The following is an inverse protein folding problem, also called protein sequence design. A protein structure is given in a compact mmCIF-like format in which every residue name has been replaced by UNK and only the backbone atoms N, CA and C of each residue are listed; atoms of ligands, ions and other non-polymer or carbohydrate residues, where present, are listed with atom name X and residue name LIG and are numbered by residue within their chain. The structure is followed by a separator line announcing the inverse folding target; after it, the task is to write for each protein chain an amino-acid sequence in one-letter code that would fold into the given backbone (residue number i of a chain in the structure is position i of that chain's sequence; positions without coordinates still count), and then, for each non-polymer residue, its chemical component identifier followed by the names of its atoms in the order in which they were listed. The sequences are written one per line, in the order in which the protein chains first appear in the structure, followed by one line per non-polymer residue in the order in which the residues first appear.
data_IF_815366006348
#
_entry.id   IF_815366006348
#
_cell.length_a   1.000
_cell.length_b   1.000
_cell.length_c   1.000
_cell.angle_alpha   90.00
_cell.angle_beta   90.00
_cell.angle_gamma   90.00
#
_symmetry.space_group_name_H-M   'P 1'
#
loop_
_entity.id
_entity.type
_entity.pdbx_description
1 polymer ?
#
# COMPACT_ATOMS: atom_id res chain seq x y z
N UNK A 1 33.96 -29.50 5.99
CA UNK A 1 33.46 -27.67 6.19
C UNK A 1 32.18 -27.89 5.63
N UNK A 2 31.04 -27.20 6.17
CA UNK A 2 29.84 -26.73 5.34
C UNK A 2 30.23 -25.86 4.00
N UNK A 3 28.83 -25.89 3.05
CA UNK A 3 29.21 -25.04 1.55
C UNK A 3 28.26 -23.77 2.41
N UNK A 4 28.70 -22.35 1.87
CA UNK A 4 27.71 -21.17 2.57
C UNK A 4 27.27 -20.95 0.63
N UNK A 5 26.52 -20.43 0.88
CA UNK A 5 25.60 -20.57 -0.68
C UNK A 5 24.99 -18.46 0.13
N UNK A 6 25.82 -17.60 -1.49
CA UNK A 6 25.78 -15.96 -1.27
C UNK A 6 24.75 -15.86 -2.37
N UNK A 7 23.61 -14.80 -2.10
CA UNK A 7 23.24 -13.90 -2.94
C UNK A 7 22.92 -12.44 -3.34
N UNK A 8 22.63 -11.71 -4.22
CA UNK A 8 22.79 -10.48 -4.26
C UNK A 8 24.05 -9.81 -3.50
N UNK A 9 23.61 -9.22 -2.45
CA UNK A 9 24.63 -8.07 -2.17
C UNK A 9 26.10 -8.67 -1.27
N UNK A 10 25.73 -10.19 -0.91
CA UNK A 10 26.44 -10.79 0.01
C UNK A 10 27.63 -11.74 -1.39
N UNK A 11 26.67 -11.85 -2.39
CA UNK A 11 27.78 -12.52 -3.33
C UNK A 11 28.88 -11.20 -4.06
N UNK A 12 28.14 -10.30 -3.92
CA UNK A 12 29.14 -9.20 -4.07
C UNK A 12 30.47 -8.38 -3.60
N UNK A 13 29.61 -8.64 -2.17
CA UNK A 13 31.01 -8.46 -0.88
C UNK A 13 31.72 -9.67 -0.86
N UNK A 14 31.47 -10.80 -1.45
CA UNK A 14 32.05 -12.24 -0.89
C UNK A 14 33.05 -12.05 -2.44
N UNK A 15 32.81 -11.61 -3.52
CA UNK A 15 32.90 -12.38 -4.93
C UNK A 15 32.46 -13.88 -5.32
N UNK A 16 32.11 -14.55 -4.60
CA UNK A 16 31.83 -16.02 -4.88
C UNK A 16 30.52 -15.77 -4.27
N UNK A 17 29.67 -16.81 -5.62
CA UNK A 17 28.18 -17.60 -4.80
C UNK A 17 28.41 -18.40 -3.73
N UNK A 18 29.17 -19.26 -3.67
CA UNK A 18 29.58 -20.19 -3.06
C UNK A 18 30.91 -20.65 -2.07
N UNK A 19 31.07 -20.54 -1.31
CA UNK A 19 32.24 -21.16 -0.60
C UNK A 19 32.16 -21.70 0.51
N UNK A 20 33.22 -22.41 0.90
CA UNK A 20 33.23 -23.63 2.04
C UNK A 20 33.98 -22.94 3.40
N UNK A 21 33.23 -23.08 3.90
CA UNK A 21 34.06 -22.04 5.25
C UNK A 21 33.67 -23.48 6.43
N UNK A 22 34.75 -22.92 7.70
CA UNK A 22 35.05 -24.08 8.69
C UNK A 22 33.97 -23.59 9.81
N UNK A 23 32.96 -24.59 10.86
CA UNK A 23 32.57 -24.08 11.99
C UNK A 23 31.58 -24.98 11.69
N UNK A 24 30.74 -25.44 13.00
CA UNK A 24 30.07 -26.74 13.75
C UNK A 24 28.92 -26.08 14.27
N UNK A 25 28.53 -24.54 14.12
CA UNK A 25 27.53 -24.05 14.30
C UNK A 25 27.22 -23.20 13.09
N UNK A 26 26.03 -22.47 12.83
CA UNK A 26 25.30 -21.61 11.97
C UNK A 26 26.51 -20.13 12.64
N UNK A 27 26.60 -19.79 14.07
CA UNK A 27 27.38 -18.91 13.97
C UNK A 27 28.89 -18.60 13.92
N UNK A 28 29.36 -19.89 14.13
CA UNK A 28 30.59 -20.18 14.05
C UNK A 28 31.06 -19.67 12.58
N UNK A 29 29.86 -20.32 11.39
CA UNK A 29 30.14 -20.17 10.24
C UNK A 29 30.16 -18.75 9.96
N UNK A 30 29.42 -18.07 10.26
CA UNK A 30 29.49 -16.54 10.01
C UNK A 30 30.15 -15.51 10.64
N UNK A 31 30.67 -16.19 11.97
CA UNK A 31 31.72 -15.04 11.82
C UNK A 31 33.13 -15.44 11.46
N UNK A 32 33.40 -16.62 10.95
CA UNK A 32 34.53 -17.01 9.99
C UNK A 32 34.00 -16.53 8.65
N UNK A 33 33.04 -16.47 7.88
CA UNK A 33 32.66 -15.88 6.82
C UNK A 33 32.93 -14.07 6.99
N UNK A 34 32.82 -13.40 7.79
CA UNK A 34 32.82 -12.12 7.94
C UNK A 34 34.18 -12.12 8.59
N UNK A 35 35.13 -12.39 9.21
CA UNK A 35 36.34 -12.37 9.55
C UNK A 35 37.45 -12.37 7.86
N UNK A 36 36.49 -13.26 7.09
CA UNK A 36 37.14 -13.62 5.67
C UNK A 36 36.64 -12.41 4.90
N UNK A 37 35.39 -11.89 4.77
CA UNK A 37 35.27 -11.53 3.90
C UNK A 37 35.59 -9.55 4.58
N UNK A 38 35.31 -9.42 5.57
CA UNK A 38 35.32 -7.76 6.01
C UNK A 38 34.08 -7.20 6.53
N UNK A 39 34.22 -6.16 6.80
CA UNK A 39 33.47 -4.95 7.14
C UNK A 39 31.89 -5.02 6.61
N UNK A 40 31.96 -4.84 4.95
CA UNK A 40 31.00 -5.21 4.32
C UNK A 40 30.33 -5.80 4.04
N UNK A 41 30.97 -7.02 4.03
CA UNK A 41 29.78 -8.47 4.29
C UNK A 41 29.04 -8.64 5.59
N UNK A 42 29.79 -8.00 6.67
CA UNK A 42 29.12 -8.29 7.71
C UNK A 42 27.96 -7.52 8.17
N UNK A 43 28.18 -6.18 7.55
CA UNK A 43 26.70 -5.69 7.72
C UNK A 43 25.41 -6.09 6.62
N UNK A 44 25.69 -6.88 5.28
CA UNK A 44 25.08 -7.51 5.08
C UNK A 44 24.04 -8.84 5.76
N UNK A 45 24.97 -9.42 6.62
CA UNK A 45 24.58 -10.45 7.49
C UNK A 45 23.66 -9.78 8.41
N UNK A 46 23.72 -8.59 8.94
CA UNK A 46 23.06 -8.47 9.99
C UNK A 46 21.35 -8.53 9.45
N UNK A 47 21.25 -8.54 8.03
CA UNK A 47 20.05 -8.27 7.81
C UNK A 47 19.73 -9.52 7.02
N UNK A 48 20.08 -10.42 6.80
CA UNK A 48 20.10 -11.61 5.92
C UNK A 48 19.33 -12.58 7.00
N UNK A 49 18.55 -13.64 6.00
CA UNK A 49 17.88 -14.76 6.60
C UNK A 49 18.98 -15.67 6.42
N UNK A 50 18.67 -17.05 7.23
CA UNK A 50 19.50 -18.02 7.19
C UNK A 50 18.85 -19.43 6.83
N UNK A 51 18.92 -20.02 6.24
CA UNK A 51 18.55 -21.64 6.08
C UNK A 51 19.81 -22.81 6.13
N UNK A 52 19.18 -23.82 6.36
CA UNK A 52 20.17 -25.04 6.67
C UNK A 52 19.37 -26.09 5.65
N UNK A 53 19.91 -26.29 4.61
CA UNK A 53 19.35 -27.43 3.79
C UNK A 53 17.92 -27.39 3.69
N UNK A 54 17.47 -26.18 3.20
CA UNK A 54 15.97 -25.52 2.86
C UNK A 54 15.03 -25.24 4.13
N UNK A 55 15.61 -25.62 5.54
CA UNK A 55 15.14 -25.22 6.66
C UNK A 55 15.40 -23.81 7.17
N UNK A 56 14.54 -22.98 7.63
CA UNK A 56 15.31 -21.66 8.13
C UNK A 56 15.90 -22.08 9.98
N UNK A 57 16.82 -21.37 10.26
CA UNK A 57 18.36 -21.93 11.43
C UNK A 57 18.21 -20.60 11.93
N UNK A 58 18.70 -20.92 13.44
CA UNK A 58 19.07 -19.91 14.40
C UNK A 58 20.85 -20.32 14.16
N UNK A 59 21.36 -19.10 14.90
CA UNK A 59 22.78 -19.02 14.91
C UNK A 59 23.52 -20.11 15.76
N UNK A 60 22.22 -21.06 16.42
CA UNK A 60 22.92 -21.97 17.20
C UNK A 60 22.43 -23.19 16.52
N UNK A 61 21.92 -23.00 15.33
CA UNK A 61 21.52 -24.58 14.25
C UNK A 61 22.98 -25.43 14.66
N UNK A 62 23.30 -26.52 14.99
CA UNK A 62 24.60 -27.25 14.18
C UNK A 62 24.30 -27.92 12.66
N UNK A 63 25.83 -27.19 12.44
CA UNK A 63 26.06 -27.61 11.11
C UNK A 63 27.04 -29.00 10.58
N UNK A 64 26.93 -29.39 9.94
CA UNK A 64 28.26 -30.24 9.55
C UNK A 64 28.73 -30.61 7.84
N UNK A 65 29.67 -31.34 7.71
CA UNK A 65 30.60 -30.72 6.33
C UNK A 65 29.50 -30.99 5.06
N UNK A 66 28.29 -31.56 5.26
CA UNK A 66 27.75 -32.41 4.22
C UNK A 66 26.71 -31.13 4.24
N UNK A 67 26.32 -30.06 5.02
CA UNK A 67 25.28 -29.11 4.98
C UNK A 67 25.69 -27.70 4.42
N UNK A 68 24.22 -27.25 3.61
CA UNK A 68 24.42 -25.76 2.58
C UNK A 68 23.48 -24.88 3.53
N UNK A 69 24.62 -24.23 3.94
CA UNK A 69 23.50 -22.73 4.81
C UNK A 69 23.65 -21.78 3.66
N UNK A 70 22.30 -21.60 3.06
CA UNK A 70 22.03 -20.43 2.41
C UNK A 70 21.76 -19.24 3.19
N UNK A 71 22.44 -17.61 2.68
CA UNK A 71 22.92 -16.38 3.24
C UNK A 71 21.42 -15.82 2.21
N UNK A 72 20.08 -15.41 2.92
CA UNK A 72 19.29 -14.69 1.40
C UNK A 72 18.84 -13.56 2.23
N UNK A 73 19.96 -12.34 1.69
CA UNK A 73 19.41 -11.26 2.31
C UNK A 73 17.81 -10.94 1.72
N UNK A 74 17.19 -9.71 2.32
CA UNK A 74 16.08 -9.14 2.12
C UNK A 74 15.84 -9.03 0.54
N UNK A 75 14.75 -9.93 -0.15
CA UNK A 75 14.78 -9.44 -1.63
C UNK A 75 14.14 -7.98 -1.66
N UNK A 76 15.18 -7.00 -2.79
CA UNK A 76 15.22 -6.07 -2.84
C UNK A 76 13.55 -5.53 -3.13
N UNK A 77 12.89 -5.35 -2.13
CA UNK A 77 11.64 -4.67 -2.56
C UNK A 77 11.59 -3.55 -1.17
N UNK A 78 12.76 -3.06 -1.88
CA UNK A 78 11.91 -1.37 -0.73
C UNK A 78 12.95 -1.37 0.19
N UNK A 79 14.11 -0.14 0.28
CA UNK A 79 15.47 0.04 1.41
C UNK A 79 13.97 0.17 2.80
N UNK A 80 13.68 -0.26 3.38
CA UNK A 80 13.09 -0.79 4.81
C UNK A 80 14.16 -0.35 5.59
N UNK A 81 15.24 1.17 5.65
CA UNK A 81 15.87 1.05 6.61
C UNK A 81 14.53 1.23 7.76
N UNK A 82 15.33 -0.03 8.86
CA UNK A 82 14.06 -0.48 10.32
C UNK A 82 13.16 1.23 10.64
N UNK A 83 12.05 1.01 10.15
CA UNK A 83 11.63 2.21 9.79
C UNK A 83 10.32 2.26 11.31
N UNK A 84 10.55 3.02 12.54
CA UNK A 84 10.08 2.93 13.36
C UNK A 84 8.57 2.77 12.94
N UNK A 85 7.73 1.64 13.33
CA UNK A 85 6.22 1.53 12.81
C UNK A 85 5.30 2.57 13.54
N UNK A 86 6.12 3.07 14.98
CA UNK A 86 4.84 4.50 15.29
C UNK A 86 5.31 5.52 14.79
N UNK A 87 6.41 5.66 14.15
CA UNK A 87 6.32 7.41 13.46
C UNK A 87 5.72 6.72 12.17
N UNK A 88 5.54 5.57 11.68
CA UNK A 88 5.52 5.54 10.34
C UNK A 88 3.65 5.77 10.68
N UNK A 89 3.25 4.95 11.62
CA UNK A 89 2.05 5.08 11.78
C UNK A 89 1.58 6.69 12.13
N UNK A 90 2.37 7.22 13.04
CA UNK A 90 2.04 8.99 13.49
C UNK A 90 1.74 9.38 12.14
N UNK A 91 2.72 9.71 11.37
CA UNK A 91 2.73 10.11 10.06
C UNK A 91 1.62 9.82 9.33
N UNK A 92 1.07 8.93 8.79
CA UNK A 92 -0.27 8.35 8.28
C UNK A 92 -1.97 8.76 9.19
N UNK A 93 -1.29 8.64 10.39
CA UNK A 93 -2.35 9.41 11.33
C UNK A 93 -2.42 10.61 10.89
N UNK A 94 -1.45 11.79 10.88
CA UNK A 94 -1.34 13.10 10.87
C UNK A 94 -1.51 13.80 9.06
N UNK A 95 -1.76 12.85 8.52
CA UNK A 95 -1.94 12.90 6.96
C UNK A 95 -3.44 12.72 6.77
N UNK A 96 -4.32 11.98 7.77
CA UNK A 96 -5.77 11.78 7.58
C UNK A 96 -6.03 12.99 8.59
N UNK A 97 -5.56 13.20 9.63
CA UNK A 97 -6.33 14.56 10.65
C UNK A 97 -6.06 15.66 9.08
N UNK A 98 -5.30 15.89 8.77
CA UNK A 98 -4.71 16.91 7.40
C UNK A 98 -6.06 17.30 6.48
N UNK A 99 -6.11 16.14 6.20
CA UNK A 99 -6.98 15.67 5.25
C UNK A 99 -8.73 16.47 5.63
N UNK A 100 -9.22 15.60 6.81
CA UNK A 100 -9.88 16.39 7.31
C UNK A 100 -10.38 17.58 7.84
N UNK A 101 -8.78 17.91 8.00
CA UNK A 101 -8.79 19.35 8.78
C UNK A 101 -8.65 20.47 7.02
N UNK A 102 -8.64 19.79 6.45
CA UNK A 102 -8.77 20.35 5.12
C UNK A 102 -10.13 20.36 4.65
N UNK A 103 -10.70 19.45 4.67
CA UNK A 103 -12.22 19.42 4.04
C UNK A 103 -13.28 20.05 5.36
N UNK A 104 -12.71 20.38 6.44
CA UNK A 104 -13.52 21.05 7.34
C UNK A 104 -13.28 22.86 7.12
N UNK A 105 -11.99 22.97 6.99
CA UNK A 105 -11.64 24.37 6.54
C UNK A 105 -12.45 24.82 5.63
N UNK A 106 -12.12 23.97 3.98
CA UNK A 106 -13.01 24.05 2.72
C UNK A 106 -14.94 24.05 3.05
N UNK A 107 -15.15 23.74 3.78
CA UNK A 107 -16.70 23.69 4.01
C UNK A 107 -17.21 24.69 4.72
N UNK A 108 -16.67 25.77 5.37
CA UNK A 108 -16.52 27.24 5.62
C UNK A 108 -16.37 28.13 4.78
N UNK A 109 -15.22 28.01 3.28
CA UNK A 109 -14.70 29.26 2.91
C UNK A 109 -15.70 29.13 1.50
N UNK A 110 -16.49 27.97 0.94
CA UNK A 110 -17.71 28.66 -0.02
C UNK A 110 -17.42 27.13 -0.81
N UNK A 111 -18.84 26.46 -1.96
CA UNK A 111 -18.53 25.77 -2.32
C UNK A 111 -17.67 25.31 -3.36
N UNK A 112 -16.85 26.07 -4.36
CA UNK A 112 -15.98 26.03 -4.61
C UNK A 112 -14.42 25.73 -4.01
N UNK A 113 -14.45 25.71 -3.01
CA UNK A 113 -13.21 25.36 -2.00
C UNK A 113 -13.62 24.15 -1.57
N UNK A 114 -15.02 23.77 -0.88
CA UNK A 114 -14.81 22.72 -0.95
C UNK A 114 -14.60 21.43 -1.78
N UNK A 115 -15.16 21.89 -3.24
CA UNK A 115 -14.83 21.06 -4.20
C UNK A 115 -13.99 20.35 -4.35
N UNK A 116 -12.68 21.83 -4.74
CA UNK A 116 -11.31 21.62 -4.73
C UNK A 116 -10.60 21.02 -3.48
N UNK A 117 -11.58 20.82 -2.14
CA UNK A 117 -10.47 19.97 -1.28
C UNK A 117 -10.88 18.70 -1.66
N UNK A 118 -12.53 18.24 -1.71
CA UNK A 118 -12.95 16.79 -1.66
C UNK A 118 -11.59 16.00 -3.05
N UNK A 119 -11.71 17.23 -4.05
CA UNK A 119 -11.00 16.37 -5.59
C UNK A 119 -9.48 16.44 -4.86
N UNK A 120 -8.41 17.34 -3.77
CA UNK A 120 -7.46 17.29 -3.75
C UNK A 120 -7.22 16.03 -2.36
N UNK A 121 -8.40 15.52 -1.66
CA UNK A 121 -7.71 14.74 -0.65
C UNK A 121 -8.18 13.15 -1.78
N UNK A 122 -9.53 13.14 -2.32
CA UNK A 122 -9.24 11.62 -3.21
C UNK A 122 -8.70 11.40 -4.00
N UNK A 123 -8.10 12.78 -4.56
CA UNK A 123 -7.03 12.40 -5.50
C UNK A 123 -5.27 12.00 -5.03
N UNK A 124 -5.40 12.45 -3.65
CA UNK A 124 -4.30 12.28 -3.02
C UNK A 124 -4.19 10.94 -2.63
N UNK A 125 -5.45 10.70 -2.22
CA UNK A 125 -5.23 8.76 -1.55
C UNK A 125 -5.73 7.82 -2.84
N UNK A 126 -6.34 8.50 -3.74
CA UNK A 126 -6.22 7.29 -4.87
C UNK A 126 -4.51 7.36 -5.17
N UNK A 127 -3.99 8.38 -5.24
CA UNK A 127 -2.62 8.20 -5.56
C UNK A 127 -1.39 7.22 -4.78
N UNK A 128 -1.98 7.61 -3.40
CA UNK A 128 -1.12 6.84 -2.58
C UNK A 128 -1.22 5.45 -2.49
N UNK A 129 -2.66 5.12 -2.44
CA UNK A 129 -3.27 3.90 -2.76
C UNK A 129 -2.32 2.71 -3.93
N UNK A 130 -2.06 3.74 -4.89
CA UNK A 130 -1.41 3.08 -6.29
C UNK A 130 0.29 3.08 -5.69
N UNK A 131 0.58 4.23 -5.16
CA UNK A 131 1.83 4.22 -5.07
C UNK A 131 2.31 3.04 -4.19
N UNK A 132 1.77 2.69 -3.04
CA UNK A 132 1.87 1.55 -2.39
C UNK A 132 1.55 0.31 -3.43
N UNK A 133 0.22 0.13 -4.29
CA UNK A 133 0.07 -1.08 -4.59
C UNK A 133 0.60 -1.77 -5.85
N UNK A 134 1.60 -0.67 -6.46
CA UNK A 134 2.55 -1.04 -7.69
C UNK A 134 2.97 -1.94 -7.76
N UNK A 135 3.11 -3.19 -7.08
CA UNK A 135 3.84 -4.52 -6.85
C UNK A 135 2.03 -5.88 -6.82
N UNK A 136 1.28 -5.11 -6.48
CA UNK A 136 0.08 -5.94 -6.06
C UNK A 136 -1.53 -5.67 -6.19
N UNK A 137 -2.04 -4.77 -6.89
CA UNK A 137 -3.06 -4.19 -6.99
C UNK A 137 -3.81 -4.74 -8.24
N UNK A 138 -4.70 -5.69 -7.90
CA UNK A 138 -5.45 -6.44 -8.89
C UNK A 138 -6.52 -5.48 -9.67
N UNK A 139 -6.18 -4.23 -10.30
CA UNK A 139 -6.48 -3.52 -10.81
C UNK A 139 -6.26 -1.83 -11.64
N UNK A 140 -6.47 -1.69 -12.41
CA UNK A 140 -6.07 -0.16 -12.90
C UNK A 140 -5.97 1.21 -12.31
N UNK A 141 -5.30 1.71 -12.26
CA UNK A 141 -5.26 3.29 -11.66
C UNK A 141 -6.13 4.42 -12.26
N UNK A 142 -6.22 4.44 -13.78
CA UNK A 142 -6.59 5.63 -14.49
C UNK A 142 -7.93 6.01 -14.32
N UNK A 143 -8.84 5.01 -14.31
CA UNK A 143 -10.71 4.69 -13.90
C UNK A 143 -10.77 5.29 -12.72
N UNK A 144 -10.19 4.85 -11.52
CA UNK A 144 -10.02 5.70 -10.11
C UNK A 144 -10.07 6.68 -10.26
N UNK A 145 -8.71 7.79 -10.69
CA UNK A 145 -8.30 8.89 -10.52
C UNK A 145 -9.62 10.05 -11.32
N UNK A 146 -9.94 9.40 -12.15
CA UNK A 146 -10.03 9.66 -12.87
C UNK A 146 -11.64 9.94 -12.43
N UNK A 147 -12.66 9.18 -11.53
CA UNK A 147 -13.40 8.84 -10.81
C UNK A 147 -13.52 9.89 -9.84
N UNK A 148 -12.40 10.35 -9.11
CA UNK A 148 -12.13 11.22 -8.25
C UNK A 148 -12.15 12.89 -8.79
N UNK A 149 -12.02 12.76 -9.90
CA UNK A 149 -12.29 13.95 -10.56
C UNK A 149 -13.17 14.53 -10.97
N UNK A 150 -13.52 13.73 -11.80
CA UNK A 150 -15.23 14.29 -12.57
C UNK A 150 -15.97 13.81 -11.79
N UNK A 151 -16.22 13.06 -10.54
CA UNK A 151 -17.30 12.90 -9.50
C UNK A 151 -18.01 14.22 -9.07
N UNK A 152 -17.16 14.94 -8.01
CA UNK A 152 -17.40 15.84 -7.68
C UNK A 152 -17.65 16.64 -8.89
N UNK A 153 -16.72 17.20 -9.60
CA UNK A 153 -17.00 17.92 -10.98
C UNK A 153 -18.75 18.04 -11.29
N UNK A 154 -18.74 17.14 -11.43
CA UNK A 154 -20.28 16.60 -12.31
C UNK A 154 -21.19 16.78 -11.34
N UNK A 155 -20.98 16.44 -10.21
CA UNK A 155 -22.17 16.57 -8.80
C UNK A 155 -22.00 18.04 -8.59
N UNK A 156 -21.39 18.96 -8.62
CA UNK A 156 -20.86 20.18 -8.08
C UNK A 156 -21.66 21.57 -9.40
N UNK A 157 -22.00 20.71 -10.88
CA UNK A 157 -22.19 21.24 -12.27
C UNK A 157 -23.41 21.26 -12.67
N UNK A 158 -24.20 19.91 -11.87
CA UNK A 158 -25.48 19.09 -12.48
C UNK A 158 -25.84 18.23 -11.58
N UNK A 159 -25.88 18.23 -10.32
CA UNK A 159 -26.36 17.64 -8.81
C UNK A 159 -26.16 16.27 -9.27
N UNK A 160 -27.13 15.80 -8.97
CA UNK A 160 -27.29 13.91 -8.95
C UNK A 160 -27.73 13.28 -10.58
N UNK A 161 -27.76 14.57 -11.43
CA UNK A 161 -27.72 14.14 -12.51
C UNK A 161 -25.77 13.67 -13.11
N UNK A 162 -25.19 14.98 -13.17
CA UNK A 162 -23.95 14.81 -12.56
C UNK A 162 -23.28 13.68 -12.15
N UNK A 163 -23.07 13.48 -11.32
CA UNK A 163 -22.72 12.18 -10.85
C UNK A 163 -23.14 10.85 -11.56
N UNK A 164 -24.53 11.01 -11.58
CA UNK A 164 -24.93 9.78 -12.78
C UNK A 164 -23.68 9.56 -14.02
N UNK A 165 -24.06 10.91 -14.78
CA UNK A 165 -23.11 10.74 -15.76
C UNK A 165 -21.59 10.52 -15.77
N UNK A 166 -20.99 10.82 -14.53
CA UNK A 166 -19.54 10.17 -14.17
C UNK A 166 -19.40 8.81 -13.71
N UNK A 167 -20.22 8.24 -12.66
CA UNK A 167 -19.89 6.89 -12.96
C UNK A 167 -20.23 6.43 -14.07
N UNK A 168 -21.22 6.69 -15.03
CA UNK A 168 -21.06 5.95 -16.44
C UNK A 168 -19.50 6.42 -17.24
N UNK A 169 -19.25 7.67 -16.91
CA UNK A 169 -18.06 8.44 -17.64
C UNK A 169 -16.24 6.84 -16.85
N UNK A 170 -16.77 6.84 -15.83
CA UNK A 170 -15.30 6.07 -15.22
C UNK A 170 -15.85 4.75 -15.57
N UNK A 171 -17.26 4.10 -15.80
CA UNK A 171 -17.26 2.56 -16.25
C UNK A 171 -16.80 2.88 -17.70
N UNK A 172 -17.26 3.98 -18.42
CA UNK A 172 -16.43 3.62 -19.85
C UNK A 172 -14.62 4.28 -19.83
N UNK A 173 -14.12 4.70 -18.86
CA UNK A 173 -12.92 4.45 -19.16
C UNK A 173 -12.39 3.75 -18.72
N UNK A 174 -12.80 2.46 -17.59
CA UNK A 174 -12.29 1.28 -17.43
C UNK A 174 -12.13 0.50 -18.15
N UNK A 175 -13.53 0.23 -19.25
CA UNK A 175 -13.33 -0.21 -20.51
C UNK A 175 -12.49 0.19 -21.56
N UNK A 176 -12.07 1.25 -21.83
CA UNK A 176 -11.58 1.57 -22.60
C UNK A 176 -10.11 1.52 -21.90
N UNK A 177 -9.57 1.71 -20.91
CA UNK A 177 -8.21 1.32 -20.26
C UNK A 177 -8.13 -0.79 -20.67
N UNK A 178 -9.01 -1.27 -20.90
CA UNK A 178 -9.16 -2.83 -21.03
C UNK A 178 -8.60 -3.10 -22.25
N UNK A 179 -9.32 -1.87 -23.51
CA UNK A 179 -8.92 -1.88 -24.54
C UNK A 179 -7.40 -1.60 -25.35
N UNK A 180 -7.51 -0.68 -24.11
CA UNK A 180 -5.72 -0.18 -24.85
C UNK A 180 -4.36 -0.56 -24.04
N UNK A 181 -5.01 -1.61 -22.85
CA UNK A 181 -3.59 -2.19 -22.15
C UNK A 181 -4.43 -3.71 -22.09
N UNK A 182 -3.15 -4.30 -22.53
CA UNK A 182 -3.94 -5.89 -22.64
C UNK A 182 -3.98 -6.74 -21.54
N UNK A 183 -3.41 -6.12 -20.82
CA UNK A 183 -3.01 -6.32 -19.20
C UNK A 183 -4.65 -6.34 -18.21
N UNK A 184 -5.32 -5.40 -18.65
CA UNK A 184 -6.15 -5.02 -18.08
C UNK A 184 -7.83 -6.11 -18.68
N UNK A 185 -7.67 -6.92 -19.16
CA UNK A 185 -8.72 -7.53 -20.27
C UNK A 185 -9.23 -8.74 -19.57
N UNK A 186 -8.52 -9.02 -18.15
CA UNK A 186 -9.28 -10.40 -16.93
C UNK A 186 -10.45 -9.76 -16.71
N UNK A 187 -11.32 -10.83 -16.03
CA UNK A 187 -12.58 -10.63 -15.52
C UNK A 187 -12.62 -9.66 -14.29
N UNK A 188 -11.52 -10.28 -13.53
CA UNK A 188 -11.17 -9.95 -12.04
C UNK A 188 -10.54 -8.30 -11.89
N UNK A 189 -9.29 -8.16 -13.13
CA UNK A 189 -8.74 -7.13 -13.40
C UNK A 189 -9.73 -6.00 -13.54
N UNK A 190 -10.44 -6.31 -14.56
CA UNK A 190 -11.97 -5.60 -14.77
C UNK A 190 -12.96 -4.85 -13.53
N UNK A 191 -12.84 -6.15 -12.87
CA UNK A 191 -14.18 -5.76 -11.88
C UNK A 191 -13.70 -4.73 -11.02
N UNK A 192 -12.21 -5.39 -10.33
CA UNK A 192 -11.83 -4.55 -9.68
C UNK A 192 -11.24 -3.04 -10.21
N UNK A 193 -11.24 -2.57 -11.36
CA UNK A 193 -10.98 -1.37 -11.95
C UNK A 193 -12.22 -0.70 -11.88
N UNK A 194 -13.65 -1.14 -12.25
CA UNK A 194 -14.44 -0.63 -12.25
C UNK A 194 -15.07 -0.29 -11.40
N UNK A 195 -15.17 -1.15 -9.79
CA UNK A 195 -15.47 -0.95 -8.79
C UNK A 195 -14.37 0.05 -7.66
N UNK A 196 -13.18 0.13 -8.18
CA UNK A 196 -12.58 0.87 -7.64
C UNK A 196 -12.62 2.71 -8.16
N UNK A 197 -12.75 2.49 -9.36
CA UNK A 197 -13.77 3.96 -9.83
C UNK A 197 -14.98 4.54 -9.96
N UNK A 198 -15.68 3.69 -9.65
CA UNK A 198 -17.14 3.91 -9.07
C UNK A 198 -16.91 4.16 -7.72
N UNK A 199 -16.51 3.37 -6.84
CA UNK A 199 -16.44 4.14 -5.23
C UNK A 199 -16.27 5.22 -4.92
N UNK A 200 -14.94 5.79 -6.19
CA UNK A 200 -14.25 7.01 -5.99
C UNK A 200 -14.80 8.12 -6.03
N UNK A 201 -15.73 7.83 -7.33
CA UNK A 201 -16.60 8.88 -8.21
C UNK A 201 -18.21 9.07 -7.23
N UNK A 202 -18.65 8.19 -7.06
CA UNK A 202 -19.42 8.41 -5.92
C UNK A 202 -19.22 8.77 -4.11
N UNK A 203 -18.10 8.63 -3.91
CA UNK A 203 -17.93 8.80 -2.42
C UNK A 203 -17.30 10.29 -2.35
N UNK A 204 -16.84 10.80 -3.59
CA UNK A 204 -16.30 12.15 -3.35
C UNK A 204 -17.58 13.05 -4.00
N UNK A 205 -18.25 12.70 -4.95
CA UNK A 205 -19.85 13.21 -5.56
C UNK A 205 -20.91 13.16 -4.88
N UNK A 206 -21.10 12.26 -3.92
CA UNK A 206 -21.93 12.20 -2.65
C UNK A 206 -21.70 13.44 -1.88
N UNK A 207 -20.29 13.41 -1.00
CA UNK A 207 -19.95 14.58 -0.16
C UNK A 207 -20.55 15.79 -0.92
N UNK A 208 -20.34 16.03 -2.11
CA UNK A 208 -21.00 17.54 -2.99
C UNK A 208 -21.70 17.79 -2.99
N UNK A 209 -22.65 16.72 -2.97
CA UNK A 209 -24.35 16.89 -3.03
C UNK A 209 -24.82 17.13 -1.91
N UNK A 210 -24.29 16.05 -0.79
CA UNK A 210 -24.34 16.62 0.71
C UNK A 210 -24.63 18.17 0.76
N UNK A 211 -23.17 18.59 0.68
CA UNK A 211 -22.87 20.04 0.69
C UNK A 211 -23.66 20.70 -0.18
N UNK A 212 -24.20 20.81 -1.19
CA UNK A 212 -25.34 21.49 -2.28
C UNK A 212 -26.85 21.31 -1.52
N UNK A 213 -26.92 20.43 -1.18
CA UNK A 213 -28.56 19.97 -0.92
C UNK A 213 -28.52 20.53 0.30
N UNK A 214 -27.72 20.83 1.77
CA UNK A 214 -28.41 21.43 2.90
C UNK A 214 -28.10 22.65 3.25
N UNK A 215 -29.11 23.65 3.34
CA UNK A 215 -28.97 24.79 3.71
C UNK A 215 -28.91 25.37 5.27
N UNK A 216 -28.79 26.54 5.66
CA UNK A 216 -28.43 27.06 6.85
C UNK A 216 -27.39 27.26 8.28
N UNK A 217 -27.55 26.28 9.24
CA UNK A 217 -27.19 26.08 10.42
C UNK A 217 -26.73 24.46 10.37
N UNK A 218 -27.28 24.07 9.84
CA UNK A 218 -27.25 22.59 9.82
C UNK A 218 -25.91 22.02 8.73
N UNK A 219 -25.48 23.23 8.42
CA UNK A 219 -24.08 22.44 7.26
C UNK A 219 -23.19 21.67 7.95
N UNK A 220 -22.47 22.33 9.16
CA UNK A 220 -21.61 21.55 10.06
C UNK A 220 -21.58 20.44 10.26
N UNK A 221 -23.12 20.33 11.19
CA UNK A 221 -23.51 19.18 11.76
C UNK A 221 -23.86 18.07 10.65
N UNK A 222 -24.05 18.03 9.68
CA UNK A 222 -24.23 17.08 8.45
C UNK A 222 -22.82 16.57 8.20
N UNK A 223 -22.09 17.62 7.63
CA UNK A 223 -20.40 17.28 7.41
C UNK A 223 -19.80 15.86 8.63
N UNK A 224 -19.98 16.61 10.13
CA UNK A 224 -19.60 16.22 11.06
C UNK A 224 -19.98 14.42 11.32
N UNK A 225 -21.46 14.23 11.15
CA UNK A 225 -21.95 12.80 10.88
C UNK A 225 -21.70 12.03 9.68
N UNK A 226 -21.47 12.72 8.69
CA UNK A 226 -21.48 11.74 7.66
C UNK A 226 -19.41 11.74 7.30
N UNK A 227 -18.84 12.34 7.85
CA UNK A 227 -18.07 11.80 8.79
C UNK A 227 -17.47 11.03 9.61
N UNK A 228 -18.14 11.15 10.84
CA UNK A 228 -18.22 10.46 11.63
C UNK A 228 -18.54 8.81 11.26
N UNK A 229 -20.04 9.19 10.73
CA UNK A 229 -20.61 7.17 9.66
C UNK A 229 -19.33 6.70 9.10
N UNK A 230 -18.56 7.74 8.13
CA UNK A 230 -17.38 7.19 7.11
C UNK A 230 -16.31 6.72 8.16
N UNK A 231 -15.80 7.08 9.13
CA UNK A 231 -14.47 6.69 9.80
C UNK A 231 -15.43 5.14 10.94
N UNK A 232 -16.90 5.09 11.43
CA UNK A 232 -17.02 4.23 11.51
C UNK A 232 -17.32 2.85 10.82
N UNK A 233 -17.91 3.35 9.68
CA UNK A 233 -17.78 1.88 8.69
C UNK A 233 -16.42 1.68 8.52
N UNK A 234 -15.49 2.26 8.15
CA UNK A 234 -14.36 2.37 7.78
C UNK A 234 -13.18 1.09 9.36
N UNK A 235 -13.78 1.76 10.46
CA UNK A 235 -13.03 1.03 11.34
C UNK A 235 -13.92 -0.14 11.94
N UNK A 236 -15.10 -0.69 11.41
CA UNK A 236 -15.85 -1.77 11.10
C UNK A 236 -15.48 -3.03 9.99
N UNK A 237 -14.95 -2.14 8.90
CA UNK A 237 -14.26 -2.99 8.07
C UNK A 237 -12.77 -3.93 8.35
N UNK A 238 -12.03 -2.67 8.95
CA UNK A 238 -10.85 -3.31 9.92
C UNK A 238 -10.94 -4.38 10.66
N UNK A 239 -12.27 -3.59 11.76
CA UNK A 239 -12.11 -4.96 12.52
C UNK A 239 -12.39 -6.48 12.02
N UNK A 240 -13.70 -6.30 11.33
CA UNK A 240 -13.99 -7.54 10.49
C UNK A 240 -12.99 -8.45 9.49
N UNK A 241 -11.75 -7.57 9.04
CA UNK A 241 -10.90 -8.01 8.66
C UNK A 241 -9.70 -8.55 9.68
N UNK A 242 -9.26 -8.33 10.16
CA UNK A 242 -8.38 -8.52 11.33
C UNK A 242 -8.81 -10.01 12.33
N UNK A 243 -10.26 -10.32 12.35
CA UNK A 243 -11.09 -11.51 12.62
C UNK A 243 -10.48 -12.58 11.88
N UNK A 244 -10.62 -12.42 10.39
CA UNK A 244 -10.30 -13.63 9.20
C UNK A 244 -8.91 -14.19 9.53
N UNK A 245 -8.72 -13.47 9.96
CA UNK A 245 -6.46 -13.84 10.46
C UNK A 245 -6.58 -14.91 11.90
N UNK A 246 -7.07 -14.43 12.82
CA UNK A 246 -7.57 -15.57 13.85
C UNK A 246 -8.29 -16.76 13.81
N UNK A 247 -8.77 -16.86 13.01
CA UNK A 247 -9.79 -18.49 12.66
C UNK A 247 -8.57 -19.05 11.68
N UNK A 248 -7.97 -19.92 11.81
CA UNK A 248 -7.18 -20.98 11.06
C UNK A 248 -8.17 -22.36 11.57
N UNK A 249 -9.00 -22.54 9.87
CA UNK A 249 -9.28 -23.99 9.61
C UNK A 249 -8.45 -24.51 8.78
#
# INVERSE_FOLDING_TARGET
MPTLRLFAGLKESAGESRVNVEGDSVAAVLAAAASRFGSSFEKGLASARVWVNGEPAGPETGVNESDEIALLPPVSGGSAAVRDPTVESQFHVFLAAAALGALLIANFMGEQWYVTAVVGVFGFWVWDVFEEGRTASGFSAWPALAGTLVGPLAAYAWGSAGLGAAVAFVVMTAFVSAIVQPENRTIDRLAGTVLAGVIAATSAGALVLVRLGIDGDSRTLAFLVMIGLANLAFGATLAGSSRAWLDPH
#
